data_IF_052447881814
#
_entry.id   IF_052447881814
#
_cell.length_a   1.000
_cell.length_b   1.000
_cell.length_c   1.000
_cell.angle_alpha   90.00
_cell.angle_beta   90.00
_cell.angle_gamma   90.00
#
_symmetry.space_group_name_H-M   'P 1'
#
loop_
_entity.id
_entity.type
_entity.pdbx_description
1 polymer ?
#
# COMPACT_ATOMS: atom_id res chain seq x y z
N UNK A 1 -21.77 46.68 -64.61
CA UNK A 1 -22.45 45.77 -63.20
C UNK A 1 -21.11 44.96 -62.92
N UNK A 2 -20.31 45.03 -61.91
CA UNK A 2 -19.41 44.72 -61.06
C UNK A 2 -20.43 43.80 -60.19
N UNK A 3 -20.25 42.50 -59.65
CA UNK A 3 -20.24 42.04 -59.01
C UNK A 3 -19.50 41.16 -57.74
N UNK A 4 -19.63 42.02 -56.64
CA UNK A 4 -18.42 41.60 -55.54
C UNK A 4 -18.90 39.91 -54.84
N UNK A 5 -18.36 39.21 -55.05
CA UNK A 5 -18.62 37.83 -54.58
C UNK A 5 -17.76 38.17 -52.92
N UNK A 6 -18.64 38.11 -51.98
CA UNK A 6 -18.28 37.89 -50.43
C UNK A 6 -17.60 36.72 -49.93
N UNK A 7 -16.50 36.25 -49.97
CA UNK A 7 -15.96 35.06 -49.06
C UNK A 7 -15.49 35.07 -48.47
N UNK A 8 -16.67 34.11 -47.27
CA UNK A 8 -16.93 33.07 -46.10
C UNK A 8 -15.61 32.40 -45.30
N UNK A 9 -14.67 33.02 -45.23
CA UNK A 9 -13.91 32.03 -44.68
C UNK A 9 -14.04 31.62 -43.36
N UNK A 10 -14.70 30.21 -43.26
CA UNK A 10 -14.89 29.71 -42.15
C UNK A 10 -13.48 28.67 -41.56
N UNK A 11 -13.14 29.74 -39.77
CA UNK A 11 -12.78 28.83 -39.05
C UNK A 11 -12.86 28.02 -38.70
N UNK A 12 -12.42 26.70 -39.31
CA UNK A 12 -12.39 25.67 -38.29
C UNK A 12 -11.63 25.59 -37.23
N UNK A 13 -11.81 26.07 -35.78
CA UNK A 13 -11.43 25.93 -34.63
C UNK A 13 -11.27 24.49 -34.20
N UNK A 14 -10.17 23.32 -34.73
CA UNK A 14 -10.34 21.89 -33.94
C UNK A 14 -10.22 22.11 -32.54
N UNK A 15 -10.86 21.47 -31.92
CA UNK A 15 -10.77 21.49 -30.59
C UNK A 15 -9.73 20.50 -30.33
N UNK A 16 -8.07 20.69 -30.44
CA UNK A 16 -7.68 19.45 -29.96
C UNK A 16 -7.86 19.23 -28.34
N UNK A 17 -8.68 18.22 -28.13
CA UNK A 17 -8.69 17.59 -26.81
C UNK A 17 -7.00 16.81 -26.93
N UNK A 18 -6.90 17.62 -25.47
CA UNK A 18 -5.16 17.01 -25.24
C UNK A 18 -4.98 15.63 -24.37
N UNK A 19 -5.18 14.75 -25.35
CA UNK A 19 -5.01 13.77 -24.66
C UNK A 19 -3.48 13.49 -23.82
N UNK A 20 -3.78 13.89 -22.69
CA UNK A 20 -2.81 14.03 -21.52
C UNK A 20 -3.01 12.79 -20.86
N UNK A 21 -1.99 11.58 -21.36
CA UNK A 21 -1.88 10.32 -20.37
C UNK A 21 -2.24 10.91 -19.00
N UNK A 22 -3.20 9.69 -18.25
CA UNK A 22 -3.13 9.75 -17.11
C UNK A 22 -1.47 9.62 -16.65
N UNK A 23 -1.53 10.57 -15.25
CA UNK A 23 -0.30 10.49 -14.19
C UNK A 23 -0.31 9.23 -13.60
N UNK A 24 0.82 8.71 -13.78
CA UNK A 24 0.64 6.91 -13.24
C UNK A 24 0.86 7.29 -11.43
N UNK A 25 1.12 8.07 -11.45
CA UNK A 25 0.95 7.93 -9.54
C UNK A 25 -0.17 8.60 -9.32
N UNK A 26 -1.40 9.48 -9.62
CA UNK A 26 -2.47 9.46 -9.57
C UNK A 26 -3.31 8.00 -9.62
N UNK A 27 -3.11 7.66 -10.64
CA UNK A 27 -3.37 6.49 -10.87
C UNK A 27 -3.06 5.03 -10.20
N UNK A 28 -1.69 5.39 -9.19
CA UNK A 28 -2.01 4.70 -8.35
C UNK A 28 -2.34 5.11 -6.81
N UNK A 29 -2.63 6.41 -6.71
CA UNK A 29 -3.35 7.08 -5.15
C UNK A 29 -5.03 6.33 -5.69
N UNK A 30 -5.12 6.23 -6.53
CA UNK A 30 -6.52 6.30 -6.85
C UNK A 30 -7.31 4.77 -5.93
N UNK A 31 -6.47 3.70 -6.57
CA UNK A 31 -6.41 2.76 -5.90
C UNK A 31 -6.68 2.36 -4.45
N UNK A 32 -6.31 3.11 -3.39
CA UNK A 32 -6.42 3.18 -2.21
C UNK A 32 -7.28 3.21 -1.48
N UNK A 33 -7.91 2.25 -0.92
CA UNK A 33 -9.11 2.25 -0.59
C UNK A 33 -9.48 2.59 0.96
N UNK A 34 -9.97 3.82 1.57
CA UNK A 34 -10.26 4.00 2.82
C UNK A 34 -10.98 3.28 3.68
N UNK A 35 -11.89 2.62 3.34
CA UNK A 35 -12.31 1.28 4.30
C UNK A 35 -11.60 0.17 4.38
N UNK A 36 -11.05 -0.22 3.88
CA UNK A 36 -9.76 -1.23 3.77
C UNK A 36 -8.76 -0.65 4.18
N UNK A 37 -8.50 0.07 3.97
CA UNK A 37 -7.72 1.17 5.05
C UNK A 37 -7.81 0.49 6.77
N UNK A 38 -8.75 1.25 6.89
CA UNK A 38 -10.00 0.99 8.02
C UNK A 38 -9.71 -0.67 8.97
N UNK A 39 -10.14 -1.23 7.92
CA UNK A 39 -10.35 -2.93 8.02
C UNK A 39 -8.78 -3.44 8.19
N UNK A 40 -7.78 -3.08 7.44
CA UNK A 40 -6.30 -3.49 8.20
C UNK A 40 -6.21 -3.14 9.76
N UNK A 41 -6.14 -1.70 9.94
CA UNK A 41 -5.96 -1.09 11.52
C UNK A 41 -6.99 -2.08 12.19
N UNK A 42 -8.41 -2.03 12.26
CA UNK A 42 -8.93 -3.02 12.81
C UNK A 42 -8.71 -4.19 12.94
N UNK A 43 -8.09 -4.67 12.01
CA UNK A 43 -7.46 -6.53 11.86
C UNK A 43 -6.11 -6.57 12.57
N UNK A 44 -5.23 -5.68 12.92
CA UNK A 44 -4.47 -5.54 13.75
C UNK A 44 -4.51 -5.30 15.61
N UNK A 45 -5.77 -4.44 15.26
CA UNK A 45 -5.67 -3.40 16.68
C UNK A 45 -6.56 -5.11 17.37
N UNK A 46 -7.30 -5.70 16.64
CA UNK A 46 -8.24 -6.67 17.04
C UNK A 46 -7.41 -7.77 18.81
N UNK A 47 -6.03 -7.77 18.23
CA UNK A 47 -5.40 -8.44 19.09
C UNK A 47 -4.60 -7.81 19.86
N UNK A 48 -5.23 -6.59 20.56
CA UNK A 48 -4.87 -5.61 21.51
C UNK A 48 -3.34 -5.48 20.98
N UNK A 49 -2.72 -5.00 22.32
CA UNK A 49 -1.47 -4.48 22.12
C UNK A 49 -0.60 -5.78 22.33
N UNK A 50 0.12 -5.49 20.78
CA UNK A 50 1.07 -6.44 20.11
C UNK A 50 2.34 -6.65 20.91
N UNK A 51 2.55 -6.46 22.39
CA UNK A 51 3.51 -6.52 22.75
C UNK A 51 4.89 -7.82 22.61
N UNK A 52 5.87 -7.22 21.91
CA UNK A 52 6.99 -8.25 21.56
C UNK A 52 7.22 -9.59 22.40
N UNK A 53 7.54 -10.95 21.97
CA UNK A 53 7.72 -12.03 22.29
C UNK A 53 5.86 -12.58 22.54
N UNK A 54 5.16 -11.62 23.18
CA UNK A 54 3.98 -12.37 23.62
C UNK A 54 3.14 -13.40 22.73
N UNK A 55 1.70 -14.09 23.34
CA UNK A 55 0.89 -14.72 22.05
C UNK A 55 0.14 -13.72 21.45
N UNK A 56 -0.49 -12.48 21.62
CA UNK A 56 -0.75 -11.59 20.81
C UNK A 56 0.16 -11.17 19.95
N UNK A 57 1.60 -11.19 19.86
CA UNK A 57 2.21 -10.56 18.82
C UNK A 57 2.36 -11.82 18.00
N UNK A 58 2.44 -12.83 18.09
CA UNK A 58 2.83 -13.97 17.48
C UNK A 58 1.57 -14.61 16.29
N UNK A 59 -0.06 -14.09 17.14
CA UNK A 59 -0.82 -14.58 16.33
C UNK A 59 -1.24 -13.51 15.35
N UNK A 60 -0.60 -12.14 15.73
CA UNK A 60 -0.81 -10.73 14.64
C UNK A 60 -0.08 -11.24 13.36
N UNK A 61 1.25 -11.75 13.65
CA UNK A 61 2.20 -12.08 12.43
C UNK A 61 1.45 -13.08 12.10
N UNK A 62 0.49 -14.28 12.65
CA UNK A 62 -0.53 -15.29 11.71
C UNK A 62 -1.22 -14.98 10.79
N UNK A 63 -1.70 -14.01 11.40
CA UNK A 63 -3.02 -13.09 10.58
C UNK A 63 -2.06 -11.79 9.35
N UNK A 64 -1.00 -11.51 9.63
CA UNK A 64 -0.22 -10.84 8.58
C UNK A 64 -0.01 -11.57 7.48
N UNK A 65 0.79 -13.25 7.59
CA UNK A 65 1.05 -14.04 6.88
C UNK A 65 -0.22 -14.45 5.73
N UNK A 66 -1.41 -14.33 6.41
CA UNK A 66 -2.21 -14.63 5.64
C UNK A 66 -2.85 -13.40 4.83
N UNK A 67 -2.59 -12.64 4.96
CA UNK A 67 -3.06 -11.22 4.24
C UNK A 67 -2.19 -11.06 2.79
N UNK A 68 -1.00 -11.22 3.36
CA UNK A 68 -0.09 -11.17 2.06
C UNK A 68 -0.42 -12.30 1.41
N UNK A 69 -0.24 -14.05 1.86
CA UNK A 69 -0.85 -14.60 1.15
C UNK A 69 -1.71 -14.40 0.61
N UNK A 70 -3.10 -14.17 0.84
CA UNK A 70 -4.34 -13.61 0.06
C UNK A 70 -4.06 -12.66 -0.66
N UNK A 71 -2.73 -11.95 -0.78
CA UNK A 71 -2.87 -10.89 -2.07
C UNK A 71 -1.98 -11.56 -3.34
N UNK A 72 -1.52 -12.76 -3.28
CA UNK A 72 -0.86 -13.93 -4.09
C UNK A 72 0.66 -13.70 -4.01
N UNK A 73 1.08 -13.45 -2.70
CA UNK A 73 2.32 -13.31 -2.42
C UNK A 73 2.88 -14.99 -1.76
N UNK A 74 3.79 -15.84 -2.42
CA UNK A 74 4.29 -17.12 -2.52
C UNK A 74 5.28 -16.94 -1.42
N UNK A 75 6.03 -15.87 -1.90
CA UNK A 75 7.39 -15.79 -1.28
C UNK A 75 7.12 -14.68 0.00
N UNK A 76 6.13 -15.54 1.08
CA UNK A 76 6.01 -15.12 2.57
C UNK A 76 7.07 -15.46 3.37
N UNK A 77 8.20 -14.44 3.86
CA UNK A 77 9.34 -14.89 5.02
C UNK A 77 8.56 -14.60 6.49
N UNK A 78 9.01 -15.43 7.02
CA UNK A 78 8.87 -15.33 9.03
C UNK A 78 10.40 -15.13 9.04
N UNK A 79 11.22 -14.23 9.49
CA UNK A 79 12.69 -13.50 9.94
C UNK A 79 12.75 -13.70 11.25
N UNK A 80 13.00 -14.81 12.06
CA UNK A 80 13.32 -14.99 12.81
C UNK A 80 14.73 -14.53 13.74
N UNK A 81 14.73 -13.98 14.89
CA UNK A 81 15.85 -13.25 15.13
C UNK A 81 15.85 -13.49 17.17
N UNK A 82 16.96 -13.30 17.76
CA UNK A 82 16.73 -13.69 19.50
C UNK A 82 17.06 -12.09 19.44
N UNK A 83 15.83 -11.46 20.89
CA UNK A 83 16.63 -10.53 21.32
C UNK A 83 16.41 -10.45 22.75
N UNK A 84 16.93 -9.81 23.48
CA UNK A 84 17.08 -9.86 24.97
C UNK A 84 15.45 -10.16 25.52
N UNK A 85 14.46 -9.99 24.84
CA UNK A 85 13.11 -10.35 25.49
C UNK A 85 12.33 -12.20 25.11
N UNK A 86 13.97 -12.66 24.32
CA UNK A 86 13.83 -14.31 23.51
C UNK A 86 13.79 -13.84 21.86
N UNK A 87 12.93 -15.52 21.52
CA UNK A 87 13.46 -14.84 19.65
C UNK A 87 11.74 -14.14 19.69
N UNK A 88 12.09 -13.47 18.66
CA UNK A 88 10.83 -12.28 17.74
C UNK A 88 11.15 -12.88 16.44
N UNK A 89 9.70 -12.29 15.68
CA UNK A 89 9.93 -12.28 14.54
C UNK A 89 9.36 -11.42 13.25
N UNK A 90 9.86 -11.02 12.73
CA UNK A 90 9.58 -10.24 11.98
C UNK A 90 9.09 -10.81 10.42
N UNK A 91 7.94 -10.16 9.58
CA UNK A 91 7.46 -10.78 8.42
C UNK A 91 7.38 -10.00 7.08
N UNK A 92 7.65 -10.14 6.29
CA UNK A 92 8.04 -9.65 4.75
C UNK A 92 7.53 -10.64 3.85
N UNK A 93 7.05 -10.12 2.46
CA UNK A 93 7.31 -10.52 1.10
C UNK A 93 8.02 -9.85 0.24
N UNK A 94 8.42 -10.21 -1.05
CA UNK A 94 9.28 -9.67 -1.57
C UNK A 94 8.73 -9.80 -3.43
N UNK A 95 8.21 -8.59 -3.95
CA UNK A 95 8.31 -8.64 -5.25
C UNK A 95 9.35 -8.09 -6.13
N UNK A 96 10.07 -9.11 -7.07
CA UNK A 96 11.34 -8.89 -7.50
C UNK A 96 10.82 -8.07 -8.94
N UNK A 97 11.62 -7.13 -9.12
CA UNK A 97 11.40 -6.10 -10.23
C UNK A 97 11.82 -6.89 -11.92
N UNK A 98 11.14 -6.92 -12.71
CA UNK A 98 10.66 -6.98 -14.10
C UNK A 98 11.93 -7.06 -14.68
N UNK A 99 12.56 -5.63 -14.35
CA UNK A 99 13.58 -4.66 -15.42
C UNK A 99 14.54 -4.26 -14.59
N UNK A 100 14.88 -4.21 -13.37
CA UNK A 100 16.19 -3.61 -12.44
C UNK A 100 16.14 -4.40 -11.48
N UNK A 101 16.02 -6.14 -11.58
CA UNK A 101 15.90 -6.65 -10.19
C UNK A 101 16.99 -6.47 -9.01
N UNK A 102 18.44 -5.67 -9.03
CA UNK A 102 19.27 -5.71 -8.49
C UNK A 102 19.41 -4.61 -7.15
N UNK A 103 17.82 -3.79 -7.98
CA UNK A 103 17.49 -2.20 -6.85
C UNK A 103 16.54 -2.99 -6.19
N UNK A 104 16.46 -2.41 -4.86
CA UNK A 104 15.78 -2.72 -3.89
C UNK A 104 15.65 -1.56 -2.86
N UNK A 105 13.79 -1.71 -3.16
CA UNK A 105 12.86 -0.81 -1.99
C UNK A 105 12.59 -1.06 -1.27
N UNK A 106 12.66 -0.88 0.30
CA UNK A 106 11.96 -1.48 1.52
C UNK A 106 11.04 -0.51 2.04
N UNK A 107 9.70 -1.17 1.41
CA UNK A 107 8.77 -0.02 2.41
C UNK A 107 7.85 -0.79 3.73
N UNK A 108 8.35 -0.57 4.73
CA UNK A 108 7.80 -1.15 5.97
C UNK A 108 7.53 -0.63 7.57
N UNK A 109 7.02 -0.94 8.26
CA UNK A 109 5.81 -0.12 9.72
C UNK A 109 6.78 -1.79 10.44
N UNK A 110 6.21 -1.06 11.61
CA UNK A 110 6.06 -2.49 12.74
C UNK A 110 5.34 -2.51 13.06
N UNK A 111 4.70 -3.52 13.90
CA UNK A 111 3.22 -4.33 13.65
C UNK A 111 3.54 -4.34 15.57
N UNK A 112 4.24 -4.68 16.24
CA UNK A 112 4.03 -4.91 17.83
C UNK A 112 4.02 -3.38 18.35
N UNK A 113 3.50 -3.34 19.48
CA UNK A 113 2.93 -2.12 20.33
C UNK A 113 2.58 -1.86 21.40
N UNK A 114 2.34 -1.28 22.43
CA UNK A 114 2.06 -0.94 23.50
C UNK A 114 0.99 0.29 24.20
N UNK A 115 0.54 0.22 25.32
CA UNK A 115 0.38 1.71 26.02
C UNK A 115 -1.28 1.54 25.93
N UNK A 116 -2.05 0.34 25.64
CA UNK A 116 -3.47 0.20 26.21
C UNK A 116 -4.51 0.77 24.92
N UNK A 117 -4.60 1.27 24.42
CA UNK A 117 -4.57 1.78 22.55
C UNK A 117 -4.80 0.94 21.75
N UNK A 118 -4.81 -0.43 21.51
CA UNK A 118 -4.30 -1.61 20.95
C UNK A 118 -3.16 -1.22 19.95
N UNK A 119 -2.70 -0.30 20.09
CA UNK A 119 -1.54 0.00 19.23
C UNK A 119 -1.99 0.32 17.77
N UNK A 120 -3.18 0.87 17.78
CA UNK A 120 -4.31 1.40 16.58
C UNK A 120 -3.77 2.11 15.60
N UNK A 121 -2.79 3.56 16.29
CA UNK A 121 -2.22 4.50 15.77
C UNK A 121 -0.97 4.31 15.61
N UNK A 122 -0.42 3.77 16.46
CA UNK A 122 1.32 2.94 17.08
C UNK A 122 1.20 1.60 17.04
N UNK A 123 1.72 1.08 15.93
CA UNK A 123 1.77 1.66 14.31
C UNK A 123 1.10 0.16 13.32
N UNK A 124 -0.28 0.07 13.88
CA UNK A 124 -1.70 -0.84 12.82
C UNK A 124 -1.66 0.27 11.97
N UNK A 125 -1.87 1.27 11.95
CA UNK A 125 -1.94 2.24 10.34
C UNK A 125 -0.98 2.30 9.69
N UNK A 126 0.23 2.26 10.03
CA UNK A 126 1.35 2.55 9.44
C UNK A 126 1.54 1.07 8.55
N UNK A 127 1.02 -0.05 9.62
CA UNK A 127 0.82 -1.54 8.57
C UNK A 127 -0.15 -1.77 7.53
N UNK A 128 -1.06 -1.19 8.20
CA UNK A 128 -2.72 -0.61 6.89
C UNK A 128 -2.03 -0.26 6.10
N UNK A 129 -1.36 0.66 6.08
CA UNK A 129 -0.53 1.71 4.65
C UNK A 129 -0.10 0.55 4.07
N UNK A 130 0.57 -0.41 4.33
CA UNK A 130 1.75 -1.37 3.73
C UNK A 130 1.08 -2.01 2.97
N UNK A 131 0.01 -2.41 3.51
CA UNK A 131 -0.88 -3.75 2.91
C UNK A 131 -1.98 -3.34 2.27
N UNK A 132 -1.77 -1.45 2.00
CA UNK A 132 -2.58 -1.57 0.82
C UNK A 132 -2.16 -1.44 -0.49
N UNK A 133 -0.70 -0.99 -0.58
CA UNK A 133 0.24 -1.04 -1.35
C UNK A 133 0.12 -2.21 -2.68
#
# INVERSE_FOLDING_TARGET
MRLLGSLFLAVLVSSQTTNIPPDPLQEVVRRLELDRYKAHIKGLAQFGDRLQGTQRNRAAIDWLEKQLRSFGYTNVVRHRFISSSGPLENIYATKTGATTPGEMYIVSAHMDGRGGGEAADDDASGCAVVLEL
#
